data_IF_383166014880
#
_entry.id   IF_383166014880
#
_cell.length_a   1.000
_cell.length_b   1.000
_cell.length_c   1.000
_cell.angle_alpha   90.00
_cell.angle_beta   90.00
_cell.angle_gamma   90.00
#
_symmetry.space_group_name_H-M   'P 1'
#
loop_
_entity.id
_entity.type
_entity.pdbx_description
1 polymer ?
#
# COMPACT_ATOMS: atom_id res chain seq x y z
N UNK A 1 51.40 98.71 -56.42
CA UNK A 1 53.02 99.22 -57.31
C UNK A 1 53.86 99.84 -56.26
N UNK A 2 54.80 100.26 -56.17
CA UNK A 2 55.93 100.41 -55.29
C UNK A 2 55.63 100.36 -53.52
N UNK A 3 56.77 100.68 -52.80
CA UNK A 3 58.09 100.20 -52.74
C UNK A 3 58.81 99.78 -51.67
N UNK A 4 59.94 98.67 -51.95
CA UNK A 4 61.06 98.25 -51.51
C UNK A 4 60.97 99.31 -49.83
N UNK A 5 62.38 98.62 -49.20
CA UNK A 5 63.31 99.16 -48.11
C UNK A 5 62.58 98.88 -46.60
N UNK A 6 63.90 97.57 -46.11
CA UNK A 6 65.01 98.19 -44.97
C UNK A 6 65.09 98.59 -43.92
N UNK A 7 66.06 98.12 -43.00
CA UNK A 7 67.12 97.58 -42.69
C UNK A 7 66.80 97.01 -41.48
N UNK A 8 68.04 95.75 -41.14
CA UNK A 8 68.70 95.45 -39.59
C UNK A 8 68.07 95.72 -38.57
N UNK A 9 68.15 94.74 -37.61
CA UNK A 9 68.94 93.45 -37.54
C UNK A 9 70.24 93.83 -35.81
N UNK A 10 70.46 92.56 -35.14
CA UNK A 10 71.03 92.23 -34.11
C UNK A 10 69.81 92.06 -33.00
N UNK A 11 70.25 91.07 -32.60
CA UNK A 11 71.00 89.69 -31.24
C UNK A 11 71.36 90.91 -30.31
N UNK A 12 71.01 90.08 -28.78
CA UNK A 12 71.02 88.87 -28.74
C UNK A 12 70.43 88.21 -27.29
N UNK A 13 69.94 87.47 -26.68
CA UNK A 13 70.41 85.74 -26.61
C UNK A 13 69.53 84.59 -26.64
N UNK A 14 70.17 83.49 -26.43
CA UNK A 14 69.48 81.96 -26.11
C UNK A 14 68.78 81.98 -24.45
N UNK A 15 67.32 81.43 -24.51
CA UNK A 15 67.57 79.85 -24.40
C UNK A 15 66.24 79.20 -25.46
N UNK A 16 66.85 77.71 -25.54
CA UNK A 16 65.79 77.32 -27.25
C UNK A 16 65.08 75.74 -26.02
N UNK A 17 64.13 75.81 -26.51
CA UNK A 17 63.29 73.97 -26.53
C UNK A 17 63.48 73.54 -25.05
N UNK A 18 62.20 72.69 -24.85
CA UNK A 18 61.25 71.53 -25.16
C UNK A 18 59.89 71.62 -24.80
N UNK A 19 59.10 71.73 -25.28
CA UNK A 19 57.61 70.89 -24.07
C UNK A 19 57.59 69.66 -24.03
N UNK A 20 56.81 69.15 -23.66
CA UNK A 20 55.63 68.61 -22.58
C UNK A 20 54.45 68.34 -22.42
N UNK A 21 53.51 67.23 -22.33
CA UNK A 21 52.29 67.80 -22.31
C UNK A 21 51.35 68.43 -21.37
N UNK A 22 50.11 68.72 -21.30
CA UNK A 22 48.83 69.16 -20.89
C UNK A 22 48.42 67.54 -20.34
N UNK A 23 48.63 67.19 -19.38
CA UNK A 23 47.82 65.78 -18.65
C UNK A 23 46.58 66.66 -17.87
N UNK A 24 45.29 65.76 -18.44
CA UNK A 24 44.62 66.33 -18.34
C UNK A 24 44.03 65.16 -16.88
N UNK A 25 43.96 65.93 -15.88
CA UNK A 25 43.79 64.92 -14.64
C UNK A 25 42.27 64.58 -14.50
N UNK A 26 41.70 63.70 -15.22
CA UNK A 26 40.78 62.34 -15.41
C UNK A 26 40.20 62.33 -13.93
N UNK A 27 40.16 62.65 -12.85
CA UNK A 27 39.42 62.23 -11.41
C UNK A 27 38.63 60.74 -11.82
N UNK A 28 39.39 59.34 -11.30
CA UNK A 28 38.82 58.45 -11.31
C UNK A 28 38.29 58.75 -10.18
N UNK A 29 36.65 58.42 -10.34
CA UNK A 29 35.78 57.87 -9.47
C UNK A 29 36.35 56.83 -8.86
N UNK A 30 36.16 56.77 -7.61
CA UNK A 30 36.50 55.51 -6.59
C UNK A 30 35.26 54.81 -6.97
N UNK A 31 35.15 54.03 -7.58
CA UNK A 31 34.81 52.93 -7.94
C UNK A 31 35.27 52.00 -6.56
N UNK A 32 34.30 51.80 -5.75
CA UNK A 32 34.66 50.78 -4.45
C UNK A 32 35.06 49.12 -5.65
N UNK A 33 35.97 48.74 -4.72
CA UNK A 33 35.81 47.05 -5.68
C UNK A 33 35.12 46.37 -4.97
N UNK A 34 34.04 46.06 -5.86
CA UNK A 34 32.76 45.41 -5.08
C UNK A 34 33.28 43.42 -5.49
N UNK A 35 34.24 43.08 -6.03
CA UNK A 35 34.58 41.90 -6.54
C UNK A 35 34.22 41.32 -5.19
N UNK A 36 35.40 41.18 -4.33
CA UNK A 36 35.67 41.12 -2.84
C UNK A 36 34.53 40.69 -2.07
N UNK A 37 33.55 41.30 -2.01
CA UNK A 37 31.94 41.33 -1.62
C UNK A 37 31.17 40.27 -2.86
N UNK A 38 31.42 40.60 -3.61
CA UNK A 38 30.50 39.44 -4.69
C UNK A 38 31.27 37.87 -4.51
N UNK A 39 32.18 37.34 -4.50
CA UNK A 39 33.26 36.58 -3.79
C UNK A 39 32.53 35.88 -2.43
N UNK A 40 32.51 36.85 -0.97
CA UNK A 40 32.22 36.19 -0.05
C UNK A 40 30.43 35.94 -0.51
N UNK A 41 29.99 36.73 -1.14
CA UNK A 41 28.34 36.19 -1.34
C UNK A 41 28.22 34.81 -1.62
N UNK A 42 28.87 34.80 -2.59
CA UNK A 42 28.84 33.49 -3.47
C UNK A 42 29.35 32.30 -2.77
N UNK A 43 30.71 32.47 -1.79
CA UNK A 43 30.86 31.36 -1.07
C UNK A 43 30.19 31.31 -0.06
N UNK A 44 29.66 32.26 0.26
CA UNK A 44 28.43 32.35 1.79
C UNK A 44 27.22 31.39 1.42
N UNK A 45 26.86 31.38 -0.15
CA UNK A 45 25.73 31.13 -0.44
C UNK A 45 25.51 29.48 -0.83
N UNK A 46 27.18 29.03 -1.36
CA UNK A 46 27.34 27.91 -1.73
C UNK A 46 27.55 27.03 -0.11
N UNK A 47 28.17 27.39 0.71
CA UNK A 47 28.09 26.82 2.62
C UNK A 47 26.58 26.89 2.88
N UNK A 48 25.80 27.87 2.27
CA UNK A 48 24.46 27.28 2.62
C UNK A 48 23.77 26.46 2.05
N UNK A 49 24.23 26.02 0.41
CA UNK A 49 23.39 25.19 -0.16
C UNK A 49 23.75 23.66 0.19
N UNK A 50 25.31 23.36 0.60
CA UNK A 50 25.84 22.49 1.25
C UNK A 50 25.24 22.27 2.16
N UNK A 51 25.12 23.07 3.28
CA UNK A 51 24.41 22.24 4.49
C UNK A 51 22.82 22.47 4.60
N UNK A 52 22.24 22.77 3.20
CA UNK A 52 20.78 22.40 3.19
C UNK A 52 20.72 21.14 2.26
N UNK A 53 21.65 20.97 1.24
CA UNK A 53 21.70 19.52 0.90
C UNK A 53 21.78 18.36 2.12
N UNK A 54 23.22 18.76 2.74
CA UNK A 54 23.40 17.58 4.03
C UNK A 54 22.37 17.58 4.57
N UNK A 55 21.28 18.59 5.19
CA UNK A 55 20.43 18.12 5.65
C UNK A 55 19.01 17.90 4.76
N UNK A 56 19.23 17.86 3.92
CA UNK A 56 17.89 17.13 3.05
C UNK A 56 18.50 15.64 2.81
N UNK A 57 20.12 15.27 2.88
CA UNK A 57 20.04 13.92 2.61
C UNK A 57 19.82 13.53 3.89
N UNK A 58 20.23 13.59 5.22
CA UNK A 58 20.59 12.94 5.71
C UNK A 58 19.27 13.06 6.64
N UNK A 59 17.69 13.63 6.39
CA UNK A 59 16.46 13.26 6.24
C UNK A 59 15.59 12.36 5.11
N UNK A 60 16.75 11.99 3.79
CA UNK A 60 16.15 10.92 3.18
C UNK A 60 16.60 9.40 3.94
N UNK A 61 18.20 9.60 4.45
CA UNK A 61 18.90 8.57 5.05
C UNK A 61 18.00 8.29 6.47
N UNK A 62 17.22 8.93 7.44
CA UNK A 62 17.06 8.55 8.51
C UNK A 62 14.96 8.29 8.10
N UNK A 63 14.68 8.93 6.78
CA UNK A 63 13.31 7.96 6.27
C UNK A 63 13.32 6.47 5.90
N UNK A 64 14.68 6.41 4.61
CA UNK A 64 14.83 5.01 4.15
C UNK A 64 15.35 4.04 5.36
N UNK A 65 15.40 4.00 6.31
CA UNK A 65 16.11 3.04 7.72
C UNK A 65 14.85 3.17 8.39
N UNK A 66 13.69 3.87 8.11
CA UNK A 66 12.58 3.78 8.96
C UNK A 66 11.72 2.77 8.48
N UNK A 67 11.57 3.19 7.01
CA UNK A 67 11.15 2.22 6.37
C UNK A 67 11.73 0.45 5.80
N UNK A 68 12.89 0.40 6.28
CA UNK A 68 13.60 -0.77 6.20
C UNK A 68 12.99 -1.45 7.38
N UNK A 69 13.02 -0.59 8.16
CA UNK A 69 12.79 -1.45 9.74
C UNK A 69 11.46 -1.88 9.46
N UNK A 70 10.46 -0.73 8.89
CA UNK A 70 9.00 -1.62 8.73
C UNK A 70 8.84 -2.57 8.27
N UNK A 71 9.43 -2.07 6.70
CA UNK A 71 9.84 -3.40 5.77
C UNK A 71 10.33 -4.92 6.53
N UNK A 72 11.28 -4.78 7.29
CA UNK A 72 11.60 -5.76 8.09
C UNK A 72 11.11 -6.56 9.37
N UNK A 73 10.11 -6.06 9.57
CA UNK A 73 8.85 -5.73 10.88
C UNK A 73 7.81 -6.35 9.96
N UNK A 74 7.65 -6.19 9.16
CA UNK A 74 6.31 -6.81 8.07
C UNK A 74 5.15 -5.32 8.38
N UNK A 75 5.61 -4.51 8.73
CA UNK A 75 4.64 -3.41 8.98
C UNK A 75 4.76 -2.42 7.82
N UNK A 76 3.49 -2.07 7.40
CA UNK A 76 3.53 -1.81 5.79
C UNK A 76 2.39 -0.80 6.09
N UNK A 77 2.18 -0.58 7.38
CA UNK A 77 0.90 0.73 7.73
C UNK A 77 2.02 2.26 7.92
N UNK A 78 3.21 2.11 7.38
CA UNK A 78 4.06 3.53 7.37
C UNK A 78 3.60 4.25 6.42
N UNK A 79 3.24 5.89 6.86
CA UNK A 79 3.22 7.03 6.00
C UNK A 79 4.14 7.79 6.03
N UNK A 80 5.07 8.11 4.77
CA UNK A 80 5.78 9.23 4.13
C UNK A 80 5.08 10.61 4.56
N UNK A 81 5.85 11.32 5.14
CA UNK A 81 5.42 13.45 5.03
C UNK A 81 4.93 13.20 4.10
N UNK A 82 4.00 13.72 2.90
CA UNK A 82 3.88 14.15 1.66
C UNK A 82 4.13 15.95 1.42
N UNK A 83 4.68 16.17 2.76
CA UNK A 83 4.77 17.95 2.60
C UNK A 83 5.83 18.35 2.00
N UNK A 84 6.94 17.44 1.50
CA UNK A 84 8.24 18.11 1.19
C UNK A 84 8.35 19.18 0.40
N UNK A 85 9.54 19.78 0.27
CA UNK A 85 9.43 21.29 -0.62
C UNK A 85 9.61 21.04 -2.24
N UNK A 86 9.99 19.30 -2.58
CA UNK A 86 10.59 19.16 -4.55
C UNK A 86 8.93 18.11 -4.74
N UNK A 87 8.43 18.68 -5.81
CA UNK A 87 7.68 18.23 -6.19
C UNK A 87 7.77 16.67 -6.23
N UNK A 88 8.73 15.89 -6.89
CA UNK A 88 8.70 14.84 -7.53
C UNK A 88 8.93 13.59 -5.78
N UNK A 89 9.76 14.38 -4.79
CA UNK A 89 9.55 13.65 -3.55
C UNK A 89 8.36 13.36 -3.31
N UNK A 90 7.65 14.22 -3.09
CA UNK A 90 5.97 14.16 -2.88
C UNK A 90 5.07 13.25 -3.85
N UNK A 91 5.58 13.04 -4.72
CA UNK A 91 4.92 12.17 -5.67
C UNK A 91 5.44 10.71 -5.60
N UNK A 92 6.76 10.71 -5.07
CA UNK A 92 7.56 9.61 -4.83
C UNK A 92 6.65 8.98 -3.51
N UNK A 93 6.65 9.97 -2.27
CA UNK A 93 6.28 9.74 -1.30
C UNK A 93 5.04 9.06 -0.90
N UNK A 94 3.86 9.78 -2.08
CA UNK A 94 2.56 9.72 -2.14
C UNK A 94 2.04 8.38 -2.76
N UNK A 95 3.52 7.75 -4.06
CA UNK A 95 3.32 5.87 -4.52
C UNK A 95 4.09 5.07 -3.77
N UNK A 96 5.08 5.23 -2.07
CA UNK A 96 5.13 4.88 -1.47
C UNK A 96 3.84 4.22 -0.13
N UNK A 97 3.31 5.47 -0.27
CA UNK A 97 2.31 5.19 0.57
C UNK A 97 1.06 4.53 0.74
N UNK A 98 0.65 4.27 -1.08
CA UNK A 98 -0.20 3.95 -1.74
C UNK A 98 0.43 2.37 -2.05
N UNK A 99 1.64 2.25 -2.44
CA UNK A 99 1.84 0.99 -2.41
C UNK A 99 2.19 0.39 -0.97
N UNK A 100 2.60 0.63 -0.24
CA UNK A 100 2.50 -0.07 1.37
C UNK A 100 0.86 -0.57 1.76
N UNK A 101 0.11 0.13 1.58
CA UNK A 101 -1.61 0.33 1.31
C UNK A 101 -1.90 -0.82 0.47
N UNK A 102 -1.51 -1.05 -0.33
CA UNK A 102 -1.56 -1.91 -1.43
C UNK A 102 -0.76 -3.50 -1.02
N UNK A 103 0.03 -3.13 -0.59
CA UNK A 103 0.73 -4.73 -0.27
C UNK A 103 -0.05 -4.94 1.02
N UNK A 104 -0.48 -4.38 2.18
CA UNK A 104 -0.76 -4.79 3.48
C UNK A 104 -2.25 -5.57 2.64
N UNK A 105 -2.92 -5.05 2.58
CA UNK A 105 -4.06 -5.49 1.54
C UNK A 105 -3.98 -6.72 0.96
N UNK A 106 -3.12 -6.84 -0.02
CA UNK A 106 -2.62 -7.77 -0.70
C UNK A 106 -2.17 -9.18 0.33
N UNK A 107 -1.48 -8.86 1.30
CA UNK A 107 -1.23 -10.03 2.33
C UNK A 107 -2.23 -10.41 3.06
N UNK A 108 -2.98 -9.56 3.61
CA UNK A 108 -4.33 -10.16 4.46
C UNK A 108 -5.56 -11.14 3.23
N UNK A 109 -5.58 -10.15 2.19
CA UNK A 109 -5.82 -11.36 1.30
C UNK A 109 -5.41 -12.84 1.11
N UNK A 110 -4.10 -12.93 0.79
CA UNK A 110 -3.20 -13.95 0.90
C UNK A 110 -3.36 -14.77 2.46
N UNK A 111 -3.52 -14.57 2.98
CA UNK A 111 -3.28 -14.92 4.77
C UNK A 111 -4.51 -15.42 5.06
N UNK A 112 -5.90 -14.92 4.18
CA UNK A 112 -6.97 -15.30 4.70
C UNK A 112 -7.35 -16.39 3.63
N UNK A 113 -6.98 -16.57 2.24
CA UNK A 113 -6.85 -17.52 1.28
C UNK A 113 -5.75 -18.93 1.71
N UNK A 114 -4.92 -18.66 2.05
CA UNK A 114 -3.59 -19.68 2.46
C UNK A 114 -4.83 -20.05 4.19
N UNK A 115 -5.48 -19.89 4.46
CA UNK A 115 -5.98 -19.69 6.21
C UNK A 115 -7.08 -20.86 5.76
N UNK A 116 -8.30 -20.35 4.50
CA UNK A 116 -9.17 -21.22 4.06
C UNK A 116 -8.57 -22.19 3.47
N UNK A 117 -7.59 -22.02 2.98
CA UNK A 117 -7.36 -23.72 2.29
C UNK A 117 -6.65 -24.23 3.59
N UNK A 118 -5.92 -23.75 3.60
CA UNK A 118 -5.57 -24.97 5.44
C UNK A 118 -7.04 -25.57 5.98
N UNK A 119 -7.91 -24.48 6.21
CA UNK A 119 -8.91 -25.21 6.90
C UNK A 119 -9.40 -26.22 6.04
N UNK A 120 -10.03 -26.51 4.28
CA UNK A 120 -10.19 -26.99 3.20
C UNK A 120 -9.60 -28.39 3.77
N UNK A 121 -8.12 -28.23 3.55
CA UNK A 121 -7.29 -29.85 3.51
C UNK A 121 -7.44 -30.09 4.91
N UNK A 122 -7.42 -29.52 5.96
CA UNK A 122 -7.22 -29.93 7.34
C UNK A 122 -8.88 -30.63 7.24
N UNK A 123 -10.19 -30.39 7.07
CA UNK A 123 -11.19 -30.96 7.02
C UNK A 123 -11.41 -32.20 6.15
N UNK A 124 -10.68 -32.01 5.30
CA UNK A 124 -11.09 -33.29 3.85
C UNK A 124 -9.83 -34.41 4.82
N UNK A 125 -8.61 -34.39 5.02
CA UNK A 125 -8.09 -34.96 5.82
C UNK A 125 -8.74 -36.28 7.21
N UNK A 126 -9.60 -35.16 8.14
CA UNK A 126 -9.90 -35.01 9.16
C UNK A 126 -11.32 -36.51 8.75
N UNK A 127 -12.24 -35.93 7.81
CA UNK A 127 -13.01 -36.46 7.34
C UNK A 127 -12.99 -38.15 6.42
N UNK A 128 -11.39 -38.09 5.90
CA UNK A 128 -11.17 -39.12 5.06
C UNK A 128 -10.46 -39.71 6.27
N UNK A 129 -9.91 -39.54 7.58
CA UNK A 129 -9.61 -40.36 8.79
C UNK A 129 -10.72 -40.96 9.48
N UNK A 130 -12.27 -40.60 9.93
CA UNK A 130 -13.63 -40.22 10.40
C UNK A 130 -14.47 -41.50 9.80
N UNK A 131 -14.41 -41.46 8.12
CA UNK A 131 -15.56 -41.72 7.53
C UNK A 131 -15.23 -43.25 7.31
N UNK A 132 -13.88 -44.35 6.96
CA UNK A 132 -14.09 -45.50 7.60
C UNK A 132 -14.19 -45.46 8.76
N UNK A 133 -14.13 -45.13 9.88
CA UNK A 133 -13.68 -45.53 11.30
C UNK A 133 -15.86 -45.60 11.40
N UNK A 134 -16.63 -44.62 11.24
CA UNK A 134 -17.58 -44.64 10.99
C UNK A 134 -18.44 -45.75 10.34
N UNK A 135 -17.92 -46.00 8.86
CA UNK A 135 -18.54 -47.38 8.32
C UNK A 135 -18.24 -48.22 8.97
N UNK A 136 -17.24 -48.61 9.29
CA UNK A 136 -17.25 -49.70 10.37
C UNK A 136 -17.34 -50.12 11.33
N UNK A 137 -17.65 -48.89 12.11
CA UNK A 137 -18.33 -49.32 13.56
C UNK A 137 -19.85 -49.54 13.01
N UNK A 138 -20.67 -48.94 11.80
CA UNK A 138 -21.70 -48.87 11.62
C UNK A 138 -22.39 -50.78 11.48
N UNK A 139 -21.50 -51.20 10.20
CA UNK A 139 -21.39 -52.49 10.07
C UNK A 139 -21.54 -53.29 11.16
N UNK A 140 -20.46 -53.21 11.87
CA UNK A 140 -20.29 -54.10 13.18
C UNK A 140 -21.63 -53.72 14.13
N UNK A 141 -21.97 -52.61 14.84
CA UNK A 141 -23.18 -52.60 15.40
C UNK A 141 -24.56 -53.71 15.08
N UNK A 142 -24.76 -53.65 14.26
CA UNK A 142 -25.64 -54.63 13.30
C UNK A 142 -25.75 -56.30 13.52
N UNK A 143 -23.92 -56.56 13.95
CA UNK A 143 -24.00 -57.80 13.95
C UNK A 143 -24.07 -58.49 14.82
N UNK A 144 -23.89 -60.14 14.89
CA UNK A 144 -24.01 -60.91 15.61
C UNK A 144 -22.84 -60.75 16.41
N UNK A 145 -21.25 -60.61 15.90
CA UNK A 145 -20.42 -60.98 16.29
C UNK A 145 -20.31 -59.91 17.72
N UNK A 146 -21.05 -58.55 17.68
CA UNK A 146 -20.79 -57.41 18.68
C UNK A 146 -22.22 -57.35 19.22
N UNK A 147 -23.67 -57.06 18.73
CA UNK A 147 -24.48 -57.44 19.46
C UNK A 147 -24.87 -58.36 20.59
N UNK A 148 -25.32 -57.82 21.80
CA UNK A 148 -24.88 -58.82 22.85
C UNK A 148 -23.78 -59.29 23.60
N UNK A 149 -22.81 -58.69 23.22
CA UNK A 149 -21.22 -58.84 23.49
C UNK A 149 -20.81 -58.04 24.28
N UNK A 150 -20.14 -57.91 25.35
CA UNK A 150 -19.51 -56.67 25.98
C UNK A 150 -19.18 -55.74 25.09
N UNK A 151 -18.48 -55.72 23.64
CA UNK A 151 -18.03 -55.24 23.09
C UNK A 151 -19.32 -54.30 21.98
N UNK A 152 -20.60 -54.33 22.55
CA UNK A 152 -21.75 -53.24 21.82
C UNK A 152 -21.61 -51.98 22.43
N UNK A 153 -21.32 -52.04 23.61
CA UNK A 153 -21.07 -50.48 24.33
C UNK A 153 -19.91 -49.43 23.60
N UNK A 154 -18.94 -50.36 23.61
CA UNK A 154 -17.12 -49.81 23.18
C UNK A 154 -17.51 -49.28 21.84
N UNK A 155 -18.29 -50.31 20.67
CA UNK A 155 -18.41 -50.51 19.60
C UNK A 155 -19.30 -48.94 19.25
N UNK A 156 -20.64 -49.04 19.72
CA UNK A 156 -21.29 -47.80 19.70
C UNK A 156 -20.59 -46.48 20.04
N UNK A 157 -20.16 -46.37 21.29
CA UNK A 157 -19.53 -45.38 21.66
C UNK A 157 -18.54 -44.97 20.52
N UNK A 158 -17.89 -45.84 19.82
CA UNK A 158 -16.45 -45.12 18.81
C UNK A 158 -17.58 -44.62 17.87
N UNK A 159 -18.88 -45.61 17.08
CA UNK A 159 -19.44 -45.32 16.14
C UNK A 159 -20.04 -43.50 16.36
N UNK A 160 -20.50 -43.14 17.53
CA UNK A 160 -21.42 -41.99 17.55
C UNK A 160 -20.46 -41.03 17.87
N UNK A 161 -19.24 -41.07 18.70
CA UNK A 161 -17.61 -40.11 18.79
C UNK A 161 -17.10 -40.24 17.01
N UNK A 162 -17.25 -40.69 16.13
CA UNK A 162 -16.99 -40.33 15.03
C UNK A 162 -18.36 -39.71 14.35
N UNK A 163 -19.41 -40.13 14.71
CA UNK A 163 -20.31 -39.54 13.47
C UNK A 163 -20.64 -38.01 14.32
N UNK A 164 -20.31 -37.79 15.77
CA UNK A 164 -20.28 -36.26 16.56
C UNK A 164 -19.06 -35.49 16.12
N UNK A 165 -17.60 -35.80 16.05
CA UNK A 165 -16.65 -35.29 14.91
C UNK A 165 -17.14 -35.03 13.70
N UNK A 166 -17.45 -35.99 12.76
CA UNK A 166 -18.06 -35.18 11.34
C UNK A 166 -19.36 -34.11 11.25
N UNK A 167 -19.86 -33.97 12.19
CA UNK A 167 -20.98 -33.03 12.31
C UNK A 167 -20.21 -31.90 13.03
N UNK A 168 -19.65 -32.00 14.09
CA UNK A 168 -18.35 -31.43 14.60
C UNK A 168 -17.63 -30.27 13.03
N UNK A 169 -16.79 -31.15 12.49
CA UNK A 169 -16.03 -30.69 11.44
C UNK A 169 -16.63 -29.64 10.44
N UNK A 170 -17.80 -30.75 9.76
CA UNK A 170 -19.03 -29.87 8.83
C UNK A 170 -19.20 -28.45 9.51
N UNK A 171 -19.65 -28.28 10.90
CA UNK A 171 -19.92 -27.21 10.75
C UNK A 171 -19.00 -25.98 10.99
N UNK A 172 -17.91 -26.43 11.81
CA UNK A 172 -16.88 -25.70 11.59
C UNK A 172 -16.36 -25.44 10.32
N UNK A 173 -16.52 -26.12 9.41
CA UNK A 173 -16.27 -25.81 7.53
C UNK A 173 -17.52 -24.64 7.51
N UNK A 174 -19.02 -24.67 8.02
CA UNK A 174 -19.77 -24.40 7.28
C UNK A 174 -18.96 -22.35 8.40
N UNK A 175 -19.17 -22.44 9.09
CA UNK A 175 -18.95 -21.30 9.80
C UNK A 175 -17.90 -20.33 9.15
N UNK A 176 -16.56 -21.45 8.80
CA UNK A 176 -15.40 -21.04 8.96
C UNK A 176 -15.25 -20.18 7.34
N UNK A 177 -15.84 -20.94 6.26
CA UNK A 177 -15.86 -20.71 5.02
C UNK A 177 -16.75 -19.71 4.41
N UNK A 178 -16.49 -18.84 3.68
CA UNK A 178 -17.15 -18.30 3.01
C UNK A 178 -18.30 -19.70 1.61
N UNK A 179 -19.44 -19.89 1.55
CA UNK A 179 -19.69 -21.24 0.88
C UNK A 179 -19.77 -20.66 0.00
N UNK A 180 -19.38 -21.04 -2.12
CA UNK A 180 -19.53 -20.71 -3.17
C UNK A 180 -21.28 -20.48 -3.30
N UNK A 181 -21.02 -19.00 -3.62
CA UNK A 181 -22.18 -18.58 -3.76
C UNK A 181 -23.00 -19.57 -4.94
N UNK A 182 -23.97 -20.40 -4.74
CA UNK A 182 -24.45 -21.44 -6.25
C UNK A 182 -25.91 -20.32 -5.95
N UNK A 183 -26.00 -19.65 -7.30
CA UNK A 183 -27.23 -18.75 -7.75
C UNK A 183 -28.10 -20.17 -8.51
N UNK A 184 -28.59 -20.09 -8.28
CA UNK A 184 -30.29 -21.33 -8.91
C UNK A 184 -31.26 -20.39 -9.16
N UNK A 185 -32.52 -20.74 -10.18
CA UNK A 185 -33.19 -20.15 -10.43
C UNK A 185 -34.32 -20.96 -9.08
N UNK A 186 -35.03 -20.24 -8.59
CA UNK A 186 -35.76 -20.34 -7.01
C UNK A 186 -37.49 -20.18 -7.35
N UNK A 187 -38.10 -21.50 -7.47
CA UNK A 187 -39.45 -21.20 -7.68
C UNK A 187 -40.19 -20.57 -5.54
N UNK A 188 -40.78 -19.25 -6.17
CA UNK A 188 -41.40 -18.44 -5.25
C UNK A 188 -42.24 -19.40 -4.23
N UNK A 189 -42.83 -19.79 -5.43
CA UNK A 189 -44.86 -20.63 -4.98
C UNK A 189 -44.18 -21.50 -4.01
N UNK A 190 -43.07 -22.47 -4.29
CA UNK A 190 -42.95 -23.62 -3.61
C UNK A 190 -41.61 -23.30 -2.58
N UNK A 191 -40.77 -22.02 -2.54
CA UNK A 191 -40.12 -21.73 -1.48
C UNK A 191 -41.05 -21.42 0.22
N UNK A 192 -42.47 -20.56 -0.63
CA UNK A 192 -43.45 -20.49 0.42
C UNK A 192 -44.03 -21.34 0.78
N UNK A 193 -44.51 -22.58 -0.06
CA UNK A 193 -45.06 -23.47 0.59
C UNK A 193 -44.29 -24.13 1.52
N UNK A 194 -43.24 -24.47 1.40
CA UNK A 194 -42.46 -25.09 2.24
C UNK A 194 -42.17 -24.25 4.01
N UNK A 195 -42.32 -23.08 3.44
CA UNK A 195 -41.62 -21.99 5.50
C UNK A 195 -43.21 -22.47 5.47
N UNK A 196 -44.51 -21.99 4.89
CA UNK A 196 -45.83 -22.11 5.54
C UNK A 196 -46.05 -23.99 6.45
N UNK A 197 -45.19 -24.81 5.84
CA UNK A 197 -45.18 -26.10 6.74
C UNK A 197 -44.11 -26.04 7.17
N UNK A 198 -43.12 -25.68 7.51
CA UNK A 198 -41.99 -25.29 8.95
C UNK A 198 -42.74 -24.85 9.50
N UNK A 199 -43.36 -23.81 9.49
CA UNK A 199 -43.92 -23.15 10.45
C UNK A 199 -45.67 -22.74 10.38
N UNK A 200 -46.22 -23.66 10.16
CA UNK A 200 -47.60 -24.15 10.72
C UNK A 200 -48.42 -23.30 11.90
N UNK A 201 -48.04 -22.30 12.59
CA UNK A 201 -48.59 -21.72 13.82
C UNK A 201 -48.71 -19.92 13.29
N UNK A 202 -48.22 -19.51 12.20
CA UNK A 202 -48.06 -18.46 11.83
C UNK A 202 -49.32 -17.70 10.60
N UNK A 203 -49.78 -16.79 10.65
CA UNK A 203 -50.58 -16.20 9.52
C UNK A 203 -50.17 -15.89 8.08
N UNK A 204 -49.73 -16.34 7.30
CA UNK A 204 -49.32 -16.24 6.41
C UNK A 204 -49.38 -14.96 5.13
N UNK A 205 -49.60 -13.98 4.77
CA UNK A 205 -49.84 -12.83 3.77
C UNK A 205 -48.88 -12.73 3.06
N UNK A 206 -49.28 -13.43 1.83
CA UNK A 206 -48.25 -13.08 0.49
C UNK A 206 -48.54 -12.56 -0.83
N UNK A 207 -48.42 -11.71 -1.12
CA UNK A 207 -48.65 -11.35 -2.62
C UNK A 207 -47.44 -11.97 -3.12
N UNK A 208 -47.74 -12.20 -4.09
CA UNK A 208 -46.49 -12.76 -5.23
C UNK A 208 -46.36 -12.05 -6.98
N UNK A 209 -47.39 -10.92 -6.56
CA UNK A 209 -48.03 -10.04 -7.68
C UNK A 209 -47.77 -11.16 -9.62
N UNK A 210 -46.68 -10.74 -9.82
CA UNK A 210 -46.12 -11.36 -11.72
C UNK A 210 -44.48 -12.20 -11.18
N UNK A 211 -44.09 -12.37 -9.99
CA UNK A 211 -42.57 -12.76 -10.20
C UNK A 211 -43.01 -14.75 -9.24
N UNK A 212 -42.46 -15.49 -10.58
CA UNK A 212 -42.66 -16.72 -10.21
C UNK A 212 -41.10 -17.05 -9.71
N UNK A 213 -40.36 -16.77 -10.48
CA UNK A 213 -38.62 -17.15 -10.22
C UNK A 213 -37.86 -16.11 -9.49
N UNK A 214 -37.08 -16.56 -8.72
CA UNK A 214 -35.86 -15.36 -8.07
C UNK A 214 -34.46 -16.05 -8.17
N UNK A 215 -33.71 -15.31 -8.89
CA UNK A 215 -32.26 -15.93 -9.14
C UNK A 215 -31.37 -15.57 -7.52
N UNK A 216 -31.18 -16.48 -6.88
CA UNK A 216 -30.73 -16.45 -5.78
C UNK A 216 -30.03 -17.57 -5.20
N UNK A 217 -29.18 -17.65 -4.06
CA UNK A 217 -29.00 -18.83 -3.33
C UNK A 217 -29.70 -19.56 -2.44
N UNK A 218 -30.11 -20.62 -3.18
CA UNK A 218 -31.24 -21.69 -1.95
C UNK A 218 -30.87 -21.72 -0.83
N UNK A 219 -29.25 -22.02 -0.65
CA UNK A 219 -28.53 -22.82 0.91
C UNK A 219 -28.41 -21.14 1.84
N UNK A 220 -28.80 -20.10 1.29
CA UNK A 220 -29.11 -18.78 2.18
C UNK A 220 -30.37 -18.78 2.67
N UNK A 221 -31.10 -19.38 1.82
CA UNK A 221 -32.96 -18.99 2.38
C UNK A 221 -33.72 -20.24 2.96
N UNK A 222 -32.87 -20.79 3.59
CA UNK A 222 -33.85 -22.37 4.39
C UNK A 222 -33.19 -21.87 5.81
#
# INVERSE_FOLDING_TARGET
MVTIVRNLNITTSHHHNTSPPHHHNISTSQHHNMAPYIIALLTALLVVLFVLEWRHQRRLSTRVHLMREALHNRDFMFRLPTDSIMPGERELQKMLNEMGGEINQLMARSEVESWQRLTRVLTHEIMNAVTPIQSITQAYIGSKMVKGTPLEEGIQAIYDTSRSLSAFVESYRKMTQLQTVNLEEIDLQRLVTNLQTLYHNLTWHVDLANVQTLHADASMMH
#
